data_IF_453623290957
#
_entry.id   IF_453623290957
#
_cell.length_a   1.000
_cell.length_b   1.000
_cell.length_c   1.000
_cell.angle_alpha   90.00
_cell.angle_beta   90.00
_cell.angle_gamma   90.00
#
_symmetry.space_group_name_H-M   'P 1'
#
loop_
_entity.id
_entity.type
_entity.pdbx_description
1 polymer ?
#
# COMPACT_ATOMS: atom_id res chain seq x y z
N UNK A 1 -38.24 -18.84 -25.50
CA UNK A 1 -38.22 -18.32 -24.38
C UNK A 1 -36.92 -18.65 -24.16
N UNK A 2 -35.62 -18.13 -24.48
CA UNK A 2 -34.09 -18.47 -24.57
C UNK A 2 -34.05 -17.67 -22.86
N UNK A 3 -33.50 -18.64 -21.84
CA UNK A 3 -33.41 -18.40 -20.73
C UNK A 3 -31.87 -17.82 -20.60
N UNK A 4 -31.79 -16.29 -20.49
CA UNK A 4 -30.34 -15.84 -20.61
C UNK A 4 -29.87 -16.25 -19.16
N UNK A 5 -29.06 -17.64 -18.93
CA UNK A 5 -28.12 -17.78 -18.14
C UNK A 5 -27.01 -16.09 -17.24
N UNK A 6 -27.56 -15.95 -16.01
CA UNK A 6 -27.20 -14.93 -15.73
C UNK A 6 -25.25 -15.09 -15.88
N UNK A 7 -24.63 -14.12 -16.71
CA UNK A 7 -23.24 -14.04 -16.62
C UNK A 7 -22.39 -14.22 -15.69
N UNK A 8 -21.72 -15.25 -15.02
CA UNK A 8 -21.40 -15.52 -13.69
C UNK A 8 -19.98 -15.03 -13.81
N UNK A 9 -19.92 -14.00 -13.15
CA UNK A 9 -18.67 -12.99 -12.28
C UNK A 9 -17.75 -13.94 -12.55
N UNK A 10 -16.35 -14.38 -13.28
CA UNK A 10 -15.39 -14.71 -13.66
C UNK A 10 -14.25 -14.79 -11.98
N UNK A 11 -14.65 -14.08 -10.92
CA UNK A 11 -14.40 -13.83 -9.46
C UNK A 11 -15.14 -14.50 -8.53
N UNK A 12 -16.22 -15.14 -9.02
CA UNK A 12 -16.78 -16.34 -8.39
C UNK A 12 -16.14 -17.84 -8.37
N UNK A 13 -15.59 -18.22 -6.96
CA UNK A 13 -15.08 -19.32 -6.44
C UNK A 13 -13.69 -20.04 -6.95
N UNK A 14 -12.89 -19.25 -7.07
CA UNK A 14 -11.15 -19.44 -6.63
C UNK A 14 -10.97 -19.47 -5.62
N UNK A 15 -11.31 -21.11 -4.78
CA UNK A 15 -10.94 -21.13 -3.67
C UNK A 15 -9.73 -21.00 -3.30
N UNK A 16 -9.25 -19.85 -2.29
CA UNK A 16 -7.81 -19.63 -1.76
C UNK A 16 -7.31 -20.73 -1.01
N UNK A 17 -6.20 -21.27 -1.62
CA UNK A 17 -5.64 -22.56 -0.92
C UNK A 17 -5.46 -21.97 0.27
N UNK A 18 -5.22 -23.43 1.42
CA UNK A 18 -5.13 -22.92 2.60
C UNK A 18 -3.23 -22.37 2.94
N UNK A 19 -2.51 -22.80 1.98
CA UNK A 19 -1.18 -21.98 1.67
C UNK A 19 -1.55 -20.62 1.62
N UNK A 20 -1.86 -20.13 0.81
CA UNK A 20 -1.93 -18.63 0.20
C UNK A 20 -2.79 -17.87 1.31
N UNK A 21 -3.54 -18.39 2.15
CA UNK A 21 -4.21 -17.88 3.10
C UNK A 21 -3.46 -17.79 4.57
N UNK A 22 -2.42 -18.65 4.75
CA UNK A 22 -1.38 -18.83 5.72
C UNK A 22 -0.16 -17.92 5.23
N UNK A 23 -0.25 -17.59 4.02
CA UNK A 23 1.01 -16.44 3.61
C UNK A 23 0.54 -15.08 3.25
N UNK A 24 -0.60 -14.88 3.32
CA UNK A 24 -1.69 -13.89 3.73
C UNK A 24 -1.66 -13.07 5.01
N UNK A 25 -1.76 -13.93 5.55
CA UNK A 25 -2.08 -13.76 7.34
C UNK A 25 -0.55 -13.62 7.80
N UNK A 26 0.29 -14.23 7.50
CA UNK A 26 2.01 -13.77 7.75
C UNK A 26 2.45 -12.37 7.27
N UNK A 27 2.21 -11.90 6.77
CA UNK A 27 2.14 -10.58 5.47
C UNK A 27 1.75 -9.54 6.30
N UNK A 28 0.40 -9.99 6.33
CA UNK A 28 -0.40 -8.96 7.01
C UNK A 28 -0.27 -8.86 8.75
N UNK A 29 0.47 -9.74 9.35
CA UNK A 29 1.73 -9.64 10.77
C UNK A 29 2.79 -9.07 10.88
N UNK A 30 3.26 -9.46 9.67
CA UNK A 30 4.65 -8.39 9.39
C UNK A 30 4.39 -7.04 9.14
N UNK A 31 3.10 -6.68 8.26
CA UNK A 31 2.64 -5.09 7.96
C UNK A 31 2.45 -4.46 9.31
N UNK A 32 1.52 -5.13 10.51
CA UNK A 32 1.38 -4.90 11.76
C UNK A 32 2.15 -5.01 12.20
N UNK A 33 3.10 -5.53 12.95
CA UNK A 33 4.07 -5.52 13.69
C UNK A 33 5.12 -4.55 13.22
N UNK A 34 5.54 -4.41 11.75
CA UNK A 34 6.46 -3.74 11.43
C UNK A 34 5.76 -2.04 11.11
N UNK A 35 4.41 -1.81 11.58
CA UNK A 35 3.72 -0.53 10.92
C UNK A 35 4.06 0.07 12.47
N UNK A 36 3.71 -0.82 13.58
CA UNK A 36 3.95 -0.45 15.32
C UNK A 36 5.51 -0.24 15.43
N UNK A 37 5.82 -1.05 15.07
CA UNK A 37 7.54 -0.79 15.42
C UNK A 37 7.78 0.35 14.89
N UNK A 38 8.08 0.68 13.68
CA UNK A 38 8.37 2.12 12.77
C UNK A 38 7.53 3.19 13.79
N UNK A 39 6.41 3.11 14.06
CA UNK A 39 5.73 4.16 14.69
C UNK A 39 6.43 4.54 15.84
N UNK A 40 6.32 3.38 16.92
CA UNK A 40 7.17 3.68 17.95
C UNK A 40 8.27 4.10 18.11
N UNK A 41 9.44 3.68 17.23
CA UNK A 41 10.98 4.28 16.86
C UNK A 41 10.55 5.74 16.58
N UNK A 42 9.57 5.82 15.52
CA UNK A 42 9.55 7.47 15.04
C UNK A 42 9.04 8.44 16.44
N UNK A 43 8.13 7.88 17.08
CA UNK A 43 8.24 8.86 18.33
C UNK A 43 9.01 8.81 19.31
N UNK A 44 9.65 8.02 19.43
CA UNK A 44 10.59 8.11 20.75
C UNK A 44 11.95 8.81 19.86
N UNK A 45 12.22 8.25 18.63
CA UNK A 45 13.06 9.82 18.23
C UNK A 45 12.64 10.98 18.38
N UNK A 46 11.78 11.31 17.86
CA UNK A 46 10.80 12.78 17.72
C UNK A 46 10.58 13.29 19.40
N UNK A 47 10.15 12.64 20.21
CA UNK A 47 10.11 13.06 21.94
C UNK A 47 11.71 13.05 22.57
N UNK A 48 12.56 12.32 22.02
CA UNK A 48 14.22 12.59 22.27
C UNK A 48 14.68 14.01 21.88
N UNK A 49 14.04 14.66 20.25
CA UNK A 49 14.81 15.41 19.85
C UNK A 49 13.77 16.80 20.46
N UNK A 50 12.85 16.35 20.91
CA UNK A 50 11.80 17.60 21.38
C UNK A 50 12.76 17.54 22.94
N UNK A 51 12.87 16.90 24.08
CA UNK A 51 13.66 16.75 24.89
C UNK A 51 14.81 17.54 25.09
N UNK A 52 15.57 17.49 23.89
CA UNK A 52 16.76 17.77 23.88
C UNK A 52 16.91 18.68 23.15
N UNK A 53 16.05 19.88 23.01
CA UNK A 53 16.05 20.85 22.62
C UNK A 53 15.87 21.13 21.26
N UNK A 54 16.22 19.99 20.53
CA UNK A 54 16.68 19.86 18.57
C UNK A 54 15.88 20.24 17.56
N UNK A 55 15.32 21.14 17.76
CA UNK A 55 13.94 21.79 16.73
C UNK A 55 14.90 21.60 15.59
N UNK A 56 15.90 21.23 15.20
CA UNK A 56 16.54 21.07 13.94
C UNK A 56 16.66 19.45 13.98
N UNK A 57 16.68 18.83 14.84
CA UNK A 57 16.43 17.24 14.80
C UNK A 57 15.34 16.91 14.74
N UNK A 58 13.91 17.70 15.32
CA UNK A 58 12.76 16.66 15.14
C UNK A 58 12.58 17.39 13.57
N UNK A 59 12.52 18.88 13.13
CA UNK A 59 12.34 18.99 12.05
C UNK A 59 13.09 18.05 10.63
N UNK A 60 14.21 17.15 10.78
CA UNK A 60 15.02 16.76 9.89
C UNK A 60 14.20 15.09 9.99
N UNK A 61 13.88 15.02 11.10
CA UNK A 61 12.99 13.62 11.14
C UNK A 61 11.56 13.85 10.28
N UNK A 62 10.81 14.79 10.84
CA UNK A 62 10.04 14.98 10.09
C UNK A 62 10.16 15.25 8.47
N UNK A 63 11.02 15.92 8.26
CA UNK A 63 11.33 16.02 6.75
C UNK A 63 11.83 14.40 5.92
N UNK A 64 12.69 13.98 7.11
CA UNK A 64 12.99 12.64 5.84
C UNK A 64 12.08 11.63 5.58
N UNK A 65 11.18 11.50 6.79
CA UNK A 65 9.97 10.41 6.52
C UNK A 65 8.89 10.81 6.03
N UNK A 66 8.62 12.13 5.26
CA UNK A 66 7.72 12.67 4.27
C UNK A 66 8.59 12.16 2.99
N UNK A 67 9.75 12.82 2.97
CA UNK A 67 10.95 12.00 1.68
C UNK A 67 10.29 10.90 1.27
N UNK A 68 10.60 9.76 2.37
CA UNK A 68 10.37 8.70 2.00
C UNK A 68 8.93 8.15 1.73
N UNK A 69 8.27 8.84 2.33
CA UNK A 69 6.65 8.50 1.88
C UNK A 69 6.07 8.83 0.39
N UNK A 70 6.93 10.25 -0.12
CA UNK A 70 6.76 10.48 -1.42
C UNK A 70 7.29 9.51 -2.26
N UNK A 71 8.57 9.60 -1.65
CA UNK A 71 9.73 8.65 -2.63
C UNK A 71 9.02 7.32 -2.77
N UNK A 72 9.10 6.40 -2.26
CA UNK A 72 8.37 5.52 -2.18
C UNK A 72 6.89 4.75 -2.49
N UNK A 73 6.36 6.43 -2.54
CA UNK A 73 4.93 6.62 -2.74
C UNK A 73 4.96 6.42 -4.51
N UNK A 74 5.84 7.35 -5.02
CA UNK A 74 5.97 7.68 -6.41
C UNK A 74 6.39 6.27 -6.97
N UNK A 75 7.66 5.81 -5.97
CA UNK A 75 8.41 3.89 -7.24
C UNK A 75 7.18 3.19 -6.90
N UNK A 76 6.17 3.20 -6.24
CA UNK A 76 5.66 2.28 -6.19
C UNK A 76 4.31 3.16 -7.43
N UNK A 77 3.90 3.77 -7.16
CA UNK A 77 2.42 4.10 -8.51
C UNK A 77 3.45 4.08 -10.00
N UNK A 78 4.83 4.74 -9.96
CA UNK A 78 5.28 4.39 -11.55
C UNK A 78 5.69 3.40 -11.84
N UNK A 79 6.37 2.16 -10.86
CA UNK A 79 6.68 0.68 -11.04
C UNK A 79 5.03 -0.18 -11.31
N UNK A 80 3.95 0.20 -10.80
CA UNK A 80 2.78 -0.33 -11.06
C UNK A 80 1.62 0.30 -12.62
N UNK A 81 2.71 1.64 -13.17
CA UNK A 81 2.07 1.91 -13.86
C UNK A 81 0.95 2.58 -13.64
N UNK A 82 0.48 3.05 -12.68
CA UNK A 82 -0.82 3.80 -12.03
C UNK A 82 -1.84 2.96 -11.74
N UNK A 83 -1.62 1.99 -11.83
CA UNK A 83 -2.45 0.50 -11.70
C UNK A 83 -3.15 0.82 -12.79
N UNK A 84 -3.23 1.58 -14.31
CA UNK A 84 -3.89 0.95 -15.22
C UNK A 84 -4.41 -0.34 -15.66
N UNK A 85 -3.43 -0.79 -15.75
CA UNK A 85 -3.50 -2.61 -16.23
C UNK A 85 -4.55 -3.37 -14.95
N UNK A 86 -4.75 -2.69 -13.62
CA UNK A 86 -5.45 -3.60 -12.30
C UNK A 86 -7.14 -3.46 -12.74
N UNK A 87 -7.45 -4.90 -12.74
CA UNK A 87 -8.68 -5.59 -13.27
C UNK A 87 -9.46 -5.33 -14.26
N UNK A 88 -8.23 -5.25 -15.78
CA UNK A 88 -8.45 -5.65 -16.98
C UNK A 88 -8.83 -6.65 -16.74
N UNK A 89 -10.28 -7.14 -17.87
CA UNK A 89 -10.22 -8.76 -17.98
C UNK A 89 -10.19 -8.47 -19.53
N UNK A 90 -10.00 -10.42 -20.04
CA UNK A 90 -9.36 -10.52 -21.28
C UNK A 90 -10.36 -9.40 -22.46
N UNK A 91 -11.45 -9.71 -22.05
CA UNK A 91 -12.72 -9.50 -22.85
C UNK A 91 -12.64 -7.89 -23.16
N UNK A 92 -11.62 -7.63 -22.49
CA UNK A 92 -11.67 -5.52 -22.23
C UNK A 92 -10.41 -5.31 -23.46
N UNK A 93 -9.56 -6.36 -23.43
CA UNK A 93 -8.61 -6.04 -24.19
C UNK A 93 -9.00 -5.99 -25.76
N UNK A 94 -8.09 -5.07 -26.61
CA UNK A 94 -8.25 -5.47 -28.00
C UNK A 94 -9.20 -6.82 -28.74
N UNK A 95 -10.02 -6.71 -29.44
CA UNK A 95 -9.89 -8.09 -29.77
C UNK A 95 -9.38 -8.33 -31.01
N UNK A 96 -8.19 -8.01 -31.72
CA UNK A 96 -7.20 -7.89 -32.32
C UNK A 96 -5.84 -8.42 -31.88
N UNK A 97 -5.79 -8.51 -30.90
CA UNK A 97 -4.80 -9.55 -30.32
C UNK A 97 -4.84 -10.93 -29.80
N UNK A 98 -3.89 -11.30 -30.13
CA UNK A 98 -3.56 -13.22 -29.45
C UNK A 98 -4.06 -13.36 -28.52
N UNK A 99 -4.32 -14.67 -28.30
CA UNK A 99 -4.81 -15.12 -26.70
C UNK A 99 -3.58 -14.96 -25.95
N UNK A 100 -2.18 -15.68 -26.35
CA UNK A 100 -0.90 -15.43 -26.22
C UNK A 100 -0.76 -13.66 -25.73
N UNK A 101 -0.79 -12.47 -26.42
CA UNK A 101 -0.74 -11.61 -25.98
C UNK A 101 -1.57 -10.59 -24.72
N UNK A 102 -2.36 -10.84 -24.81
CA UNK A 102 -3.66 -11.17 -23.89
C UNK A 102 -3.44 -11.44 -22.45
N UNK A 103 -2.72 -13.17 -22.69
CA UNK A 103 -2.55 -13.18 -21.88
C UNK A 103 -1.13 -13.28 -21.03
N UNK A 104 0.12 -12.38 -21.62
CA UNK A 104 1.56 -12.11 -21.28
C UNK A 104 1.04 -10.80 -20.46
N UNK A 105 -0.29 -9.73 -21.51
CA UNK A 105 -0.41 -8.48 -20.66
C UNK A 105 -0.90 -8.43 -19.00
N UNK A 106 -1.62 -9.28 -18.71
CA UNK A 106 -2.25 -9.69 -17.62
C UNK A 106 -1.31 -9.73 -16.77
N UNK A 107 -0.40 -11.14 -17.19
CA UNK A 107 0.85 -11.64 -16.14
C UNK A 107 1.73 -10.87 -16.10
N UNK A 108 2.02 -9.65 -16.97
CA UNK A 108 3.01 -8.42 -16.61
C UNK A 108 2.37 -7.47 -15.07
N UNK A 109 0.88 -7.63 -15.05
CA UNK A 109 0.66 -6.44 -14.74
C UNK A 109 0.45 -7.30 -13.12
N UNK A 110 0.18 -8.71 -13.21
CA UNK A 110 0.02 -9.94 -11.83
C UNK A 110 1.27 -9.26 -11.01
N UNK A 111 2.70 -9.88 -12.17
CA UNK A 111 3.74 -10.07 -11.38
C UNK A 111 4.35 -8.64 -11.07
N UNK A 112 4.27 -7.08 -11.41
CA UNK A 112 4.31 -6.07 -10.78
C UNK A 112 3.42 -5.96 -9.55
N UNK A 113 2.79 -6.12 -9.24
CA UNK A 113 1.94 -6.02 -8.37
C UNK A 113 2.74 -6.98 -6.62
N UNK A 114 2.89 -8.13 -7.63
CA UNK A 114 3.57 -9.40 -6.57
C UNK A 114 4.73 -8.82 -6.37
N UNK A 115 5.61 -8.69 -7.43
CA UNK A 115 6.85 -7.68 -7.12
C UNK A 115 7.18 -6.64 -6.71
N UNK A 116 5.95 -5.76 -5.70
CA UNK A 116 6.06 -4.52 -5.48
C UNK A 116 5.58 -4.67 -3.87
N UNK A 117 5.07 -5.76 -3.83
CA UNK A 117 4.39 -5.91 -2.43
C UNK A 117 5.36 -5.68 -1.07
N UNK A 118 6.18 -5.74 -1.52
CA UNK A 118 7.57 -5.29 -0.26
C UNK A 118 7.67 -4.04 -0.19
N UNK A 119 7.11 -3.20 -0.94
CA UNK A 119 6.82 -1.72 -0.37
C UNK A 119 6.03 -1.27 0.32
N UNK A 120 5.01 -2.09 0.14
CA UNK A 120 3.78 -1.78 1.02
C UNK A 120 4.22 -1.89 2.80
N UNK A 121 5.13 -2.89 2.62
CA UNK A 121 5.80 -2.95 4.65
C UNK A 121 6.42 -1.95 4.66
N UNK A 122 7.00 -0.84 3.94
CA UNK A 122 7.86 0.26 4.20
C UNK A 122 6.46 1.55 3.99
N UNK A 123 5.75 1.60 2.79
CA UNK A 123 4.43 2.97 2.34
C UNK A 123 3.66 3.03 3.70
N UNK A 124 3.04 1.68 3.62
CA UNK A 124 2.07 1.79 5.04
C UNK A 124 2.50 2.00 6.18
N UNK A 125 3.46 1.83 7.11
CA UNK A 125 3.95 2.31 8.03
C UNK A 125 4.20 4.22 8.04
N UNK A 126 4.78 4.66 7.10
CA UNK A 126 4.90 5.91 6.46
C UNK A 126 3.75 7.05 6.45
N UNK A 127 2.78 5.71 5.55
CA UNK A 127 1.32 6.85 5.98
C UNK A 127 0.51 6.74 6.97
N UNK A 128 0.59 5.52 7.79
CA UNK A 128 -0.17 5.69 9.38
C UNK A 128 0.50 6.42 10.27
N UNK A 129 2.07 6.65 10.48
CA UNK A 129 2.59 7.47 11.10
C UNK A 129 2.25 9.35 10.46
N UNK A 130 2.08 9.26 9.15
CA UNK A 130 1.64 10.90 8.42
C UNK A 130 0.26 10.90 9.33
N UNK A 131 -0.64 9.91 8.89
CA UNK A 131 -2.18 10.04 9.90
C UNK A 131 -2.20 10.21 10.72
N UNK A 132 -1.46 9.80 11.69
CA UNK A 132 -1.46 10.34 13.22
C UNK A 132 -0.96 11.41 13.68
N UNK A 133 -0.04 11.81 12.92
CA UNK A 133 0.68 12.96 13.12
C UNK A 133 -0.35 14.23 12.46
N UNK A 134 -0.92 14.22 11.99
CA UNK A 134 -2.32 14.68 11.27
C UNK A 134 -3.49 14.88 11.89
N UNK A 135 -3.53 13.97 12.37
CA UNK A 135 -4.71 13.72 13.70
C UNK A 135 -3.98 14.67 14.70
N UNK A 136 -2.72 14.39 15.50
CA UNK A 136 -2.56 14.65 16.13
C UNK A 136 -2.65 16.72 16.53
N UNK A 137 -1.97 17.06 15.30
CA UNK A 137 -1.59 18.36 14.65
C UNK A 137 -3.43 18.53 14.38
N UNK A 138 -4.31 18.22 14.33
CA UNK A 138 -5.46 19.33 13.12
C UNK A 138 -6.40 18.80 14.17
N UNK A 139 -6.49 17.88 15.04
CA UNK A 139 -7.69 17.45 15.99
C UNK A 139 -7.35 17.58 17.63
N UNK A 140 -6.18 17.09 17.66
CA UNK A 140 -6.14 16.79 19.25
C UNK A 140 -5.11 17.87 20.15
N UNK A 141 -4.25 18.70 19.20
CA UNK A 141 -3.64 19.89 19.75
C UNK A 141 -4.68 20.93 19.73
N UNK A 142 -5.68 21.23 18.83
CA UNK A 142 -6.21 22.01 18.75
C UNK A 142 -7.29 21.87 20.24
N UNK A 143 -8.02 20.95 19.88
CA UNK A 143 -8.77 20.68 20.67
C UNK A 143 -7.96 21.06 22.57
N UNK A 144 -6.70 20.42 22.67
CA UNK A 144 -6.66 20.59 24.20
C UNK A 144 -5.82 21.82 24.54
N UNK A 145 -5.78 22.99 23.91
CA UNK A 145 -5.43 24.13 23.44
C UNK A 145 -6.28 25.25 23.21
N UNK A 146 -7.62 24.81 23.42
CA UNK A 146 -8.95 26.09 22.99
C UNK A 146 -9.94 25.29 24.60
#
# INVERSE_FOLDING_TARGET
>A
MLMLMPDRDPREGKEISPEKQRQNRRYLLLLILNTLLFFMLYRILLAYAELTDKTFGSFLLMVLYMALLLGFGLAYLIYNRFFYRSGVTPEQLPADWSEEQKTDFLEDARKRVEKSKWMLLIIFPLVFTFFIDAVDLFIIDPFLRG
#
